data_IF_970219476066
#
_entry.id   IF_970219476066
#
_cell.length_a   1.000
_cell.length_b   1.000
_cell.length_c   1.000
_cell.angle_alpha   90.00
_cell.angle_beta   90.00
_cell.angle_gamma   90.00
#
_symmetry.space_group_name_H-M   'P 1'
#
loop_
_entity.id
_entity.type
_entity.pdbx_description
1 polymer ?
#
# COMPACT_ATOMS: atom_id res chain seq x y z
N UNK A 1 -2.34 -0.80 -17.29
CA UNK A 1 -0.79 -0.40 -17.61
C UNK A 1 -0.25 -0.99 -15.85
N UNK A 2 0.50 -1.84 -16.50
CA UNK A 2 1.90 -1.76 -15.70
C UNK A 2 1.86 -0.78 -14.63
N UNK A 3 2.06 -1.35 -13.37
CA UNK A 3 2.71 -0.65 -11.69
C UNK A 3 3.59 -1.20 -11.07
N UNK A 4 4.47 -1.03 -10.36
CA UNK A 4 5.14 -1.38 -9.41
C UNK A 4 6.24 -0.45 -8.41
N UNK A 5 6.44 -1.31 -7.29
CA UNK A 5 6.69 -0.26 -6.13
C UNK A 5 8.05 0.00 -6.71
N UNK A 6 8.60 1.63 -5.98
CA UNK A 6 9.58 2.34 -6.10
C UNK A 6 10.12 2.85 -5.00
N UNK A 7 10.96 2.21 -4.23
CA UNK A 7 11.05 2.43 -3.09
C UNK A 7 11.65 3.82 -2.82
N UNK A 8 11.42 4.48 -2.09
CA UNK A 8 11.57 6.09 -1.73
C UNK A 8 12.40 6.28 -0.60
N UNK A 9 12.23 5.69 0.53
CA UNK A 9 12.53 5.74 2.16
C UNK A 9 12.51 3.87 2.60
N UNK A 10 13.12 3.31 3.33
CA UNK A 10 12.69 2.37 4.01
C UNK A 10 13.80 2.59 5.42
N UNK A 11 12.73 2.39 6.47
CA UNK A 11 13.47 2.54 7.82
C UNK A 11 12.91 1.63 8.73
N UNK A 12 13.11 1.04 10.03
CA UNK A 12 12.28 0.40 11.34
C UNK A 12 11.24 1.06 11.50
N UNK A 13 11.30 2.40 11.38
CA UNK A 13 9.86 3.39 11.46
C UNK A 13 8.80 3.21 10.88
N UNK A 14 9.51 3.46 9.50
CA UNK A 14 8.62 3.89 8.20
C UNK A 14 9.18 3.36 7.46
N UNK A 15 8.31 3.45 5.99
CA UNK A 15 8.50 3.04 4.32
C UNK A 15 7.74 4.18 3.53
N UNK A 16 8.29 4.15 2.60
CA UNK A 16 7.54 5.35 1.77
C UNK A 16 8.02 4.50 0.16
N UNK A 17 6.88 4.23 -0.26
CA UNK A 17 7.19 3.72 -1.30
C UNK A 17 6.19 4.05 -2.70
N UNK A 18 7.26 4.58 -3.69
CA UNK A 18 6.72 5.22 -4.58
C UNK A 18 5.50 4.17 -5.69
N UNK A 19 4.90 4.52 -6.68
CA UNK A 19 4.27 3.62 -7.54
C UNK A 19 4.61 4.36 -8.65
N UNK A 20 5.19 3.46 -9.56
CA UNK A 20 5.81 4.21 -10.65
C UNK A 20 5.30 3.36 -11.94
N UNK A 21 5.17 4.05 -13.23
CA UNK A 21 4.46 3.08 -14.07
C UNK A 21 5.84 2.53 -14.77
N UNK A 22 5.49 1.83 -16.12
CA UNK A 22 6.29 1.25 -17.49
C UNK A 22 7.49 2.06 -17.81
N UNK A 23 6.62 3.33 -17.83
CA UNK A 23 8.03 4.58 -18.12
C UNK A 23 8.57 5.12 -17.16
N UNK A 24 8.99 4.49 -15.77
CA UNK A 24 9.17 5.06 -14.52
C UNK A 24 8.70 6.43 -14.12
N UNK A 25 7.19 7.13 -14.27
CA UNK A 25 6.07 8.00 -13.96
C UNK A 25 5.85 7.74 -12.84
N UNK A 26 5.97 8.37 -11.75
CA UNK A 26 5.25 8.18 -10.66
C UNK A 26 4.06 8.35 -10.77
N UNK A 27 2.73 7.46 -10.58
CA UNK A 27 1.49 7.88 -10.33
C UNK A 27 0.52 7.67 -9.45
N UNK A 28 1.61 7.60 -8.02
CA UNK A 28 1.33 7.25 -6.73
C UNK A 28 2.50 7.09 -5.62
N UNK A 29 1.81 7.32 -4.10
CA UNK A 29 2.43 6.41 -3.36
C UNK A 29 1.80 5.52 -2.02
N UNK A 30 2.93 4.90 -1.52
CA UNK A 30 2.15 4.57 -0.15
C UNK A 30 3.36 4.09 0.52
N UNK A 31 2.62 5.19 2.20
CA UNK A 31 3.28 5.23 3.08
C UNK A 31 2.94 4.16 4.17
N UNK A 32 3.72 3.64 5.28
CA UNK A 32 3.64 2.71 5.77
C UNK A 32 4.21 3.41 7.62
N UNK A 33 3.68 3.36 7.87
CA UNK A 33 4.20 3.91 9.94
C UNK A 33 4.64 2.60 10.73
N UNK A 34 5.33 2.37 11.42
CA UNK A 34 5.21 1.04 12.26
C UNK A 34 5.52 1.70 13.61
N UNK A 35 4.27 1.41 14.89
CA UNK A 35 3.98 1.81 15.66
C UNK A 35 3.96 0.87 16.38
N UNK A 36 4.54 0.25 17.33
CA UNK A 36 4.56 -1.28 18.39
C UNK A 36 3.77 -2.27 17.72
N UNK A 37 2.74 -2.41 17.83
CA UNK A 37 1.93 -3.57 17.20
C UNK A 37 0.66 -2.92 16.27
N UNK A 38 1.16 -2.02 15.87
CA UNK A 38 0.35 -1.61 14.56
C UNK A 38 0.73 -1.03 13.92
N UNK A 39 0.32 -1.14 12.30
CA UNK A 39 0.97 -0.66 10.91
C UNK A 39 -0.37 0.18 10.79
N UNK A 40 0.30 1.53 10.79
CA UNK A 40 -0.68 2.45 9.58
C UNK A 40 -0.25 2.80 7.95
N UNK A 41 -1.28 2.28 6.94
CA UNK A 41 -0.79 2.43 5.82
C UNK A 41 -2.00 3.49 4.79
N UNK A 42 -1.24 4.18 4.69
CA UNK A 42 -1.87 5.44 3.74
C UNK A 42 -1.20 5.35 2.08
N UNK A 43 -1.86 4.77 1.33
CA UNK A 43 -1.90 5.21 -0.34
C UNK A 43 -2.45 5.85 -0.99
N UNK A 44 -2.19 6.64 -2.28
CA UNK A 44 -2.75 7.56 -3.08
C UNK A 44 -2.48 7.10 -4.12
N UNK A 45 -3.01 6.78 -5.37
CA UNK A 45 -3.09 6.57 -6.68
C UNK A 45 -3.43 7.56 -7.30
N UNK A 46 -3.21 8.41 -8.38
CA UNK A 46 -4.14 9.24 -9.24
C UNK A 46 -4.70 8.47 -10.92
N UNK A 47 -4.15 7.65 -11.00
CA UNK A 47 -4.56 7.23 -11.97
C UNK A 47 -5.90 6.04 -11.99
N UNK A 48 -7.13 6.32 -12.13
CA UNK A 48 -8.21 5.47 -11.83
C UNK A 48 -8.01 3.95 -12.61
N UNK A 49 -7.32 4.18 -13.61
CA UNK A 49 -7.01 2.83 -14.77
C UNK A 49 -6.53 1.74 -14.34
N UNK A 50 -5.55 1.85 -13.21
CA UNK A 50 -4.39 0.67 -12.50
C UNK A 50 -5.28 0.74 -11.25
N UNK A 51 -6.66 0.78 -11.12
CA UNK A 51 -7.53 0.58 -9.19
C UNK A 51 -6.90 -0.89 -9.06
N UNK A 52 -7.10 -2.08 -9.83
CA UNK A 52 -6.75 -2.96 -9.37
C UNK A 52 -5.48 -3.33 -9.24
N UNK A 53 -4.87 -3.27 -10.33
CA UNK A 53 -3.25 -3.62 -10.39
C UNK A 53 -2.89 -3.08 -9.33
N UNK A 54 -3.62 -2.05 -8.49
CA UNK A 54 -2.84 -0.67 -6.95
C UNK A 54 -3.02 -2.15 -5.73
N UNK A 55 -4.29 -2.57 -5.60
CA UNK A 55 -5.03 -3.68 -5.13
C UNK A 55 -4.20 -4.70 -5.08
N UNK A 56 -4.13 -5.81 -6.30
CA UNK A 56 -3.01 -6.49 -5.96
C UNK A 56 -1.90 -6.18 -5.91
N UNK A 57 -1.11 -5.03 -6.07
CA UNK A 57 0.31 -4.45 -5.56
C UNK A 57 0.46 -4.72 -4.06
N UNK A 58 -0.59 -3.95 -3.61
CA UNK A 58 -0.57 -3.48 -2.28
C UNK A 58 -0.79 -4.42 -1.19
N UNK A 59 -2.18 -5.22 -1.61
CA UNK A 59 -2.08 -6.13 -0.78
C UNK A 59 -1.43 -7.54 -0.37
N UNK A 60 -0.47 -7.88 -0.94
CA UNK A 60 0.19 -9.26 -0.63
C UNK A 60 1.20 -8.84 -0.16
N UNK A 61 1.68 -7.46 0.12
CA UNK A 61 3.15 -6.29 0.69
C UNK A 61 2.68 -6.25 1.70
N UNK A 62 1.40 -5.95 2.28
CA UNK A 62 0.96 -5.31 3.71
C UNK A 62 0.84 -6.93 3.89
N UNK A 63 0.38 -8.09 3.66
CA UNK A 63 0.24 -9.65 4.23
C UNK A 63 1.85 -10.47 4.40
N UNK A 64 2.70 -9.74 3.71
CA UNK A 64 4.11 -10.43 3.99
C UNK A 64 4.54 -9.34 5.45
N UNK A 65 4.29 -8.33 5.45
CA UNK A 65 4.88 -7.27 6.62
C UNK A 65 4.48 -8.13 7.34
N UNK A 66 2.63 -7.93 7.77
CA UNK A 66 1.79 -9.12 8.89
C UNK A 66 2.67 -10.14 9.08
N UNK A 67 3.06 -11.32 8.16
CA UNK A 67 3.80 -12.44 8.83
C UNK A 67 5.35 -12.02 9.45
N UNK A 68 5.53 -10.70 9.25
CA UNK A 68 7.07 -10.87 9.81
C UNK A 68 6.73 -10.13 11.04
N UNK A 69 6.12 -9.65 11.59
CA UNK A 69 5.67 -9.01 12.73
C UNK A 69 4.25 -9.65 13.63
N UNK A 70 4.50 -10.78 14.27
CA UNK A 70 3.70 -11.28 14.70
C UNK A 70 2.34 -10.76 15.59
N UNK A 71 1.48 -10.29 15.32
CA UNK A 71 0.34 -10.15 15.70
C UNK A 71 0.13 -8.25 15.42
N UNK A 72 0.72 -7.40 14.47
CA UNK A 72 0.37 -6.81 13.92
C UNK A 72 -0.94 -6.50 13.76
N UNK A 73 -2.17 -5.17 13.87
CA UNK A 73 -3.04 -4.81 13.92
C UNK A 73 -2.82 -3.98 12.03
N UNK A 74 -3.17 -3.99 11.49
CA UNK A 74 -3.27 -2.90 10.17
C UNK A 74 -4.64 -2.58 9.87
N UNK A 75 -3.80 -0.68 10.08
CA UNK A 75 -5.38 0.04 10.07
C UNK A 75 -4.84 0.81 8.34
N UNK A 76 -6.00 0.81 7.75
CA UNK A 76 -5.48 1.03 6.36
C UNK A 76 -6.84 2.19 5.61
N UNK A 77 -5.89 2.96 4.52
CA UNK A 77 -6.48 3.80 3.97
C UNK A 77 -6.16 4.08 2.52
N UNK A 78 -6.64 3.63 1.83
CA UNK A 78 -6.58 3.90 0.34
C UNK A 78 -7.33 4.58 -0.92
N UNK A 79 -6.61 5.30 -1.09
CA UNK A 79 -7.49 6.10 -2.31
C UNK A 79 -6.95 6.09 -3.91
N UNK A 80 -7.71 6.36 -4.47
CA UNK A 80 -7.59 6.45 -6.36
C UNK A 80 -8.30 6.94 -7.08
N UNK A 81 -8.02 8.22 -7.32
CA UNK A 81 -8.46 8.85 -8.58
C UNK A 81 -9.80 9.90 -7.46
N UNK A 82 -9.24 10.22 -5.77
CA UNK A 82 -9.70 11.15 -5.39
C UNK A 82 -11.10 10.45 -4.69
N UNK A 83 -10.76 8.86 -4.73
CA UNK A 83 -12.13 8.10 -4.47
C UNK A 83 -11.31 7.16 -3.07
N UNK A 84 -11.95 6.89 -2.26
CA UNK A 84 -11.30 6.20 -0.78
C UNK A 84 -11.91 4.88 -1.47
N UNK A 85 -10.76 4.13 -1.30
CA UNK A 85 -11.01 2.33 -1.77
C UNK A 85 -10.65 1.15 -0.78
N UNK A 86 -11.23 0.44 -0.31
CA UNK A 86 -11.50 -0.47 0.93
C UNK A 86 -10.42 -1.35 0.20
N UNK A 87 -9.53 -2.22 0.68
CA UNK A 87 -8.77 -3.03 0.86
C UNK A 87 -9.59 -4.41 1.50
N UNK A 88 -10.55 -4.63 0.81
CA UNK A 88 -11.46 -5.74 1.02
C UNK A 88 -10.56 -6.85 1.90
N UNK A 89 -10.89 -6.99 3.42
CA UNK A 89 -10.57 -7.83 3.96
C UNK A 89 -11.58 -8.07 5.24
N UNK A 90 -13.20 -7.54 5.05
CA UNK A 90 -14.08 -8.59 5.93
C UNK A 90 -14.06 -9.71 6.08
N UNK A 91 -13.76 -10.41 7.64
CA UNK A 91 -13.72 -11.66 8.05
C UNK A 91 -15.00 -12.00 7.48
N UNK A 92 -14.80 -12.93 6.59
CA UNK A 92 -15.72 -13.98 6.56
C UNK A 92 -15.01 -15.72 6.28
N UNK A 93 -14.39 -15.91 6.70
CA UNK A 93 -14.60 -16.75 7.79
C UNK A 93 -13.63 -17.39 8.05
#
# INVERSE_FOLDING_TARGET
>A
MQIYFSPEVITPEFQVLNIVDSSNKAVGNVALLFDEKKLYVYGILEEEGVSLDFKDLVKPYLKGLAKAKEGIDIFSCLYVGCKKIELKDEEEE
#
